data_IF_547732985919
#
_entry.id   IF_547732985919
#
_cell.length_a   1.000
_cell.length_b   1.000
_cell.length_c   1.000
_cell.angle_alpha   90.00
_cell.angle_beta   90.00
_cell.angle_gamma   90.00
#
_symmetry.space_group_name_H-M   'P 1'
#
loop_
_entity.id
_entity.type
_entity.pdbx_description
1 polymer ?
#
# COMPACT_ATOMS: atom_id res chain seq x y z
N UNK A 1 -18.42 -2.01 -33.43
CA UNK A 1 -17.29 -1.73 -32.49
C UNK A 1 -17.84 -1.26 -31.19
N UNK A 2 -17.92 -2.33 -30.57
CA UNK A 2 -18.52 -2.26 -28.67
C UNK A 2 -17.18 -1.54 -28.37
N UNK A 3 -18.04 -0.54 -27.27
CA UNK A 3 -17.40 0.18 -26.93
C UNK A 3 -17.37 -0.25 -25.64
N UNK A 4 -15.70 -0.97 -25.17
CA UNK A 4 -15.14 -1.49 -24.34
C UNK A 4 -15.32 -0.76 -23.26
N UNK A 5 -15.96 -0.32 -22.26
CA UNK A 5 -16.37 0.07 -21.17
C UNK A 5 -15.17 0.02 -20.16
N UNK A 6 -14.25 0.90 -20.40
CA UNK A 6 -13.08 1.37 -19.52
C UNK A 6 -13.46 0.97 -17.52
N UNK A 7 -13.61 -0.18 -17.29
CA UNK A 7 -13.92 -0.02 -16.14
C UNK A 7 -12.21 -0.04 -15.29
N UNK A 8 -12.71 0.95 -14.23
CA UNK A 8 -11.14 1.79 -13.62
C UNK A 8 -11.27 0.71 -12.60
N UNK A 9 -10.17 0.77 -11.64
CA UNK A 9 -10.10 -0.55 -10.70
C UNK A 9 -10.80 0.14 -9.63
N UNK A 10 -11.88 -0.55 -8.99
CA UNK A 10 -12.92 -0.08 -7.93
C UNK A 10 -12.35 0.28 -6.38
N UNK A 11 -11.18 -0.27 -6.35
CA UNK A 11 -10.45 0.34 -4.99
C UNK A 11 -9.61 1.43 -5.21
N UNK A 12 -8.43 1.74 -6.09
CA UNK A 12 -7.19 2.69 -6.13
C UNK A 12 -7.93 3.48 -7.29
N UNK A 13 -8.67 2.91 -8.59
CA UNK A 13 -9.39 4.47 -9.68
C UNK A 13 -8.60 4.23 -10.34
N UNK A 14 -7.40 2.91 -10.41
CA UNK A 14 -6.54 3.15 -12.10
C UNK A 14 -7.34 2.69 -13.14
N UNK A 15 -6.92 3.38 -14.46
CA UNK A 15 -8.17 2.90 -15.56
C UNK A 15 -7.41 1.89 -16.23
N UNK A 16 -8.30 0.76 -16.92
CA UNK A 16 -8.48 -0.33 -17.10
C UNK A 16 -7.99 -1.28 -16.85
N UNK A 17 -8.30 -1.35 -15.56
CA UNK A 17 -7.68 -2.28 -14.37
C UNK A 17 -6.19 -2.50 -14.12
N UNK A 18 -5.48 -1.72 -14.80
CA UNK A 18 -3.82 -1.89 -15.39
C UNK A 18 -2.84 -1.66 -13.88
N UNK A 19 -3.59 -1.30 -12.85
CA UNK A 19 -2.80 -1.49 -11.76
C UNK A 19 -2.27 -2.40 -10.68
N UNK A 20 -2.34 -3.70 -11.23
CA UNK A 20 -1.94 -5.06 -10.58
C UNK A 20 -0.88 -4.94 -11.95
N UNK A 21 -0.83 -5.02 -12.88
CA UNK A 21 0.23 -5.07 -13.64
C UNK A 21 1.32 -4.39 -13.96
N UNK A 22 1.20 -3.16 -14.09
CA UNK A 22 2.26 -2.09 -13.35
C UNK A 22 2.50 -2.58 -11.71
N UNK A 23 2.18 -2.65 -10.83
CA UNK A 23 2.87 -3.54 -9.81
C UNK A 23 3.98 -4.68 -10.24
N UNK A 24 3.34 -5.70 -10.93
CA UNK A 24 3.97 -6.60 -11.00
C UNK A 24 5.16 -6.20 -12.04
N UNK A 25 5.17 -5.33 -12.95
CA UNK A 25 6.27 -4.70 -13.01
C UNK A 25 7.18 -3.83 -12.46
N UNK A 26 6.65 -3.02 -11.75
CA UNK A 26 7.66 -2.26 -10.24
C UNK A 26 8.18 -3.93 -9.45
N UNK A 27 7.67 -4.57 -9.09
CA UNK A 27 8.49 -5.39 -8.12
C UNK A 27 9.22 -6.40 -9.09
N UNK A 28 9.40 -6.45 -10.45
CA UNK A 28 9.99 -7.53 -10.84
C UNK A 28 11.64 -6.65 -11.56
N UNK A 29 11.10 -5.09 -11.84
CA UNK A 29 12.20 -4.10 -12.07
C UNK A 29 12.77 -3.47 -10.55
N UNK A 30 12.61 -3.81 -9.72
CA UNK A 30 13.08 -3.31 -7.89
C UNK A 30 13.52 -4.75 -7.48
N UNK A 31 13.22 -5.77 -8.08
CA UNK A 31 14.12 -7.09 -7.63
C UNK A 31 15.19 -6.76 -8.80
N UNK A 32 15.48 -6.74 -9.29
CA UNK A 32 16.26 -6.67 -10.76
C UNK A 32 17.19 -5.78 -10.69
N UNK A 33 17.28 -4.32 -10.27
CA UNK A 33 18.24 -3.38 -10.05
C UNK A 33 18.14 -2.79 -8.71
N UNK A 34 18.99 -2.60 -8.14
CA UNK A 34 19.08 -1.66 -6.34
C UNK A 34 18.90 -1.10 -6.50
N UNK A 35 18.83 0.08 -7.35
CA UNK A 35 18.34 1.60 -7.54
C UNK A 35 17.01 1.82 -7.41
N UNK A 36 16.38 0.75 -8.28
CA UNK A 36 14.88 0.75 -7.65
C UNK A 36 14.01 -0.14 -6.49
N UNK A 37 14.86 -0.80 -6.14
CA UNK A 37 14.62 -1.61 -5.21
C UNK A 37 14.79 -0.63 -4.01
N UNK A 38 15.52 0.22 -3.82
CA UNK A 38 15.61 1.01 -2.53
C UNK A 38 13.88 1.40 -2.01
N UNK A 39 13.20 2.05 -2.63
CA UNK A 39 11.82 2.12 -2.12
C UNK A 39 10.87 1.15 -2.67
N UNK A 40 10.96 -0.36 -2.32
CA UNK A 40 10.54 -1.35 -2.35
C UNK A 40 9.17 -0.94 -1.28
N UNK A 41 9.72 -1.33 0.07
CA UNK A 41 8.72 -0.97 1.44
C UNK A 41 7.79 -0.26 0.82
N UNK A 42 7.80 0.97 0.09
CA UNK A 42 6.92 1.66 0.00
C UNK A 42 6.05 1.39 -0.83
N UNK A 43 6.24 1.02 -2.09
CA UNK A 43 5.68 0.22 -3.13
C UNK A 43 4.85 -0.64 -2.52
N UNK A 44 5.00 -1.66 -1.90
CA UNK A 44 3.95 -2.32 -1.17
C UNK A 44 2.99 -1.89 -0.08
N UNK A 45 3.47 -1.10 0.70
CA UNK A 45 2.69 -0.67 1.35
C UNK A 45 1.69 0.00 0.93
N UNK A 46 2.32 1.09 0.38
CA UNK A 46 1.09 2.09 -0.71
C UNK A 46 0.31 1.07 -1.52
N UNK A 47 0.39 0.43 -2.59
CA UNK A 47 -0.14 -0.56 -2.93
C UNK A 47 -1.45 -0.87 -2.53
N UNK A 48 -0.86 -1.93 -1.00
CA UNK A 48 -1.69 -2.48 -0.31
C UNK A 48 -3.16 -1.91 0.47
N UNK A 49 -2.64 -0.55 0.86
CA UNK A 49 -3.50 0.27 1.32
C UNK A 49 -4.20 0.53 0.31
N UNK A 50 -4.07 0.86 -0.89
CA UNK A 50 -5.37 1.23 -2.16
C UNK A 50 -5.85 -0.05 -2.33
N UNK A 51 -5.28 -1.26 -2.48
CA UNK A 51 -6.29 -2.55 -2.76
C UNK A 51 -6.36 -3.35 -1.40
N UNK A 52 -7.42 -2.39 -0.05
CA UNK A 52 -7.40 -2.96 1.24
C UNK A 52 -7.93 -4.27 0.92
N UNK A 53 -9.32 -4.91 0.38
CA UNK A 53 -9.79 -6.16 -0.06
C UNK A 53 -8.49 -7.31 0.35
N UNK A 54 -7.08 -6.83 -0.06
CA UNK A 54 -6.18 -8.24 0.05
C UNK A 54 -5.87 -8.43 1.45
N UNK A 55 -6.33 -7.57 2.36
CA UNK A 55 -5.75 -7.48 3.96
C UNK A 55 -6.87 -7.53 5.06
N UNK A 56 -6.64 -8.22 5.89
CA UNK A 56 -7.27 -8.47 7.11
C UNK A 56 -7.53 -7.16 7.78
N UNK A 57 -8.43 -6.36 8.15
CA UNK A 57 -8.29 -4.77 9.09
C UNK A 57 -7.01 -4.77 10.29
N UNK A 58 -6.08 -6.00 10.55
CA UNK A 58 -4.99 -5.74 11.49
C UNK A 58 -3.83 -5.82 10.23
N UNK A 59 -3.50 -6.53 9.06
CA UNK A 59 -2.72 -6.47 8.16
C UNK A 59 -2.53 -5.16 7.51
N UNK A 60 -3.79 -4.09 7.34
CA UNK A 60 -3.97 -2.81 6.66
C UNK A 60 -3.62 -1.96 7.49
N UNK A 61 -4.09 -2.22 8.80
CA UNK A 61 -3.44 -1.07 10.10
C UNK A 61 -2.39 -1.84 10.23
N UNK A 62 -1.40 -2.72 9.90
CA UNK A 62 0.44 -2.73 9.89
C UNK A 62 0.73 -2.52 8.57
N UNK A 63 0.35 -2.39 7.31
CA UNK A 63 0.86 -1.86 6.32
C UNK A 63 0.88 -0.18 6.53
N UNK A 64 -0.29 0.64 7.10
CA UNK A 64 -0.58 1.69 7.54
C UNK A 64 0.30 2.23 8.05
N UNK A 65 0.38 1.50 9.24
CA UNK A 65 1.55 2.02 10.43
C UNK A 65 3.57 1.86 10.01
N UNK A 66 3.31 0.71 9.24
CA UNK A 66 4.65 0.74 8.30
C UNK A 66 5.32 1.82 7.28
N UNK A 67 4.00 2.45 6.80
CA UNK A 67 4.15 3.48 5.85
C UNK A 67 4.63 4.90 6.88
N UNK A 68 4.12 5.07 7.98
CA UNK A 68 3.85 6.15 8.60
C UNK A 68 5.14 6.25 8.97
N UNK A 69 6.06 5.01 9.91
CA UNK A 69 7.69 4.70 10.37
C UNK A 69 8.62 4.93 8.88
N UNK A 70 8.19 4.73 8.16
CA UNK A 70 9.12 4.93 6.38
C UNK A 70 8.98 6.63 6.20
N UNK A 71 7.97 7.14 5.77
CA UNK A 71 7.41 8.25 5.86
C UNK A 71 8.01 9.31 6.70
N UNK A 72 7.04 9.38 8.10
CA UNK A 72 7.20 10.52 9.13
C UNK A 72 8.60 10.20 10.03
N UNK A 73 8.48 9.12 9.89
CA UNK A 73 9.74 8.68 11.22
C UNK A 73 11.17 8.39 10.52
N UNK A 74 10.79 8.46 9.29
CA UNK A 74 12.32 8.35 8.37
C UNK A 74 12.99 6.90 8.58
N UNK A 75 12.25 5.88 9.41
CA UNK A 75 13.21 4.83 10.03
C UNK A 75 13.95 3.70 8.27
N UNK A 76 15.23 3.73 8.13
CA UNK A 76 15.14 2.94 7.74
C UNK A 76 14.91 1.57 7.58
N UNK A 77 15.13 0.41 6.26
CA UNK A 77 14.21 -0.53 5.67
C UNK A 77 14.95 -1.99 7.12
N UNK A 78 16.42 -1.64 7.11
CA UNK A 78 17.04 -2.69 8.26
C UNK A 78 16.51 -2.09 9.47
N UNK A 79 16.37 -1.28 9.73
CA UNK A 79 16.17 -1.21 11.34
C UNK A 79 14.35 -1.03 11.73
N UNK A 80 13.61 -1.45 11.14
CA UNK A 80 12.16 -1.65 11.17
C UNK A 80 11.98 -3.16 10.69
N UNK A 81 13.31 -3.95 9.80
CA UNK A 81 13.09 -5.72 9.55
C UNK A 81 13.46 -6.35 11.58
N UNK A 82 14.75 -5.64 12.03
CA UNK A 82 15.06 -5.86 12.87
C UNK A 82 14.16 -5.66 14.67
N UNK A 83 13.24 -4.56 14.14
CA UNK A 83 12.34 -4.07 15.01
C UNK A 83 11.43 -5.26 15.00
N UNK A 84 10.77 -5.80 14.31
CA UNK A 84 9.37 -6.59 13.68
C UNK A 84 10.23 -7.95 13.80
N UNK A 85 11.34 -8.36 13.65
CA UNK A 85 11.61 -9.93 13.26
C UNK A 85 11.02 -11.14 13.64
N UNK A 86 10.63 -10.87 15.09
CA UNK A 86 9.75 -11.86 15.53
C UNK A 86 8.08 -11.96 15.74
N UNK A 87 7.72 -10.56 15.48
CA UNK A 87 6.28 -10.89 15.10
C UNK A 87 5.79 -10.79 13.87
N UNK A 88 6.30 -10.91 12.87
CA UNK A 88 6.27 -10.91 11.34
C UNK A 88 6.98 -12.47 10.87
N UNK A 89 7.30 -13.21 11.63
CA UNK A 89 7.99 -14.61 11.56
C UNK A 89 6.24 -15.09 11.39
N UNK A 90 5.51 -15.81 10.06
CA UNK A 90 4.53 -16.54 10.38
C UNK A 90 4.72 -17.68 11.56
N UNK A 91 5.17 -18.37 12.05
CA UNK A 91 5.09 -18.91 13.45
C UNK A 91 4.97 -18.54 14.50
N UNK A 92 5.07 -17.04 14.73
CA UNK A 92 5.15 -16.34 15.88
C UNK A 92 4.07 -15.45 15.77
N UNK A 93 3.64 -14.67 14.50
CA UNK A 93 2.53 -13.59 14.22
C UNK A 93 0.99 -14.42 15.00
N UNK A 94 0.46 -13.37 15.65
CA UNK A 94 -0.70 -13.96 16.58
C UNK A 94 -2.14 -13.07 15.75
N UNK A 95 -1.64 -12.64 13.98
CA UNK A 95 -2.58 -12.32 12.95
C UNK A 95 -2.31 -12.41 11.91
N UNK A 96 -3.66 -12.60 11.11
CA UNK A 96 -2.99 -12.70 9.44
C UNK A 96 -3.36 -11.71 8.71
N UNK A 97 -2.51 -11.94 7.78
CA UNK A 97 -2.47 -10.75 6.75
C UNK A 97 -3.28 -10.49 6.01
N UNK A 98 -4.04 -11.93 5.42
CA UNK A 98 -4.02 -11.79 3.79
C UNK A 98 -5.78 -11.73 4.25
N UNK A 99 -7.25 -11.07 3.85
CA UNK A 99 -8.19 -10.95 3.79
C UNK A 99 -8.94 -12.48 3.67
N UNK A 100 -9.65 -12.78 4.31
CA UNK A 100 -10.73 -13.78 4.27
C UNK A 100 -11.55 -13.61 3.48
N UNK A 101 -12.50 -12.62 3.20
CA UNK A 101 -13.54 -12.27 2.16
C UNK A 101 -13.63 -11.53 1.00
N UNK A 102 -12.38 -10.80 1.22
CA UNK A 102 -11.91 -9.54 -0.05
C UNK A 102 -12.91 -9.03 0.33
N UNK A 103 -12.78 -8.55 1.11
CA UNK A 103 -13.73 -6.97 1.32
C UNK A 103 -13.04 -5.78 1.96
N UNK A 104 -12.91 -4.86 0.92
CA UNK A 104 -12.19 -3.70 1.26
C UNK A 104 -12.35 -3.26 2.70
N UNK A 105 -11.32 -2.89 3.76
CA UNK A 105 -11.06 -2.42 5.01
C UNK A 105 -11.56 -0.85 5.41
N UNK A 106 -11.25 -0.26 4.13
CA UNK A 106 -12.03 1.34 3.99
C UNK A 106 -12.41 1.30 2.17
N UNK A 107 -13.92 2.01 2.35
CA UNK A 107 -14.85 2.08 1.36
C UNK A 107 -13.98 2.56 0.10
N UNK A 108 -14.74 2.70 -1.22
CA UNK A 108 -14.30 3.63 -1.99
C UNK A 108 -13.60 5.19 -1.79
N UNK A 109 -12.21 5.10 -2.22
CA UNK A 109 -11.81 6.00 -1.89
C UNK A 109 -11.62 6.74 -2.99
N UNK A 110 -11.95 7.95 -3.21
CA UNK A 110 -11.03 8.99 -4.34
C UNK A 110 -9.29 9.29 -4.12
N UNK A 111 -8.80 8.26 -4.51
CA UNK A 111 -7.33 8.36 -4.64
C UNK A 111 -6.50 9.42 -5.46
N UNK A 112 -5.52 10.78 -5.12
CA UNK A 112 -5.69 11.75 -5.81
C UNK A 112 -4.18 10.99 -6.97
N UNK A 113 -3.61 9.99 -6.65
CA UNK A 113 -2.95 9.22 -7.11
C UNK A 113 -2.98 7.44 -7.28
N UNK A 114 -2.34 7.05 -8.54
CA UNK A 114 -2.46 5.30 -8.58
C UNK A 114 -0.84 5.00 -8.74
N UNK A 115 -0.63 3.88 -8.69
CA UNK A 115 0.52 3.41 -8.87
C UNK A 115 1.20 3.68 -10.91
N UNK A 116 -0.26 3.72 -11.32
CA UNK A 116 0.11 4.46 -12.69
C UNK A 116 0.51 5.63 -12.63
N UNK A 117 0.62 6.71 -11.86
CA UNK A 117 1.10 7.92 -12.25
C UNK A 117 2.62 7.82 -11.50
N UNK A 118 3.42 6.58 -11.58
CA UNK A 118 4.32 6.81 -11.02
C UNK A 118 5.62 6.45 -12.40
N UNK A 119 6.17 7.15 -12.81
CA UNK A 119 7.38 7.17 -13.93
C UNK A 119 8.74 6.01 -13.43
N UNK A 120 9.20 5.70 -13.86
CA UNK A 120 10.16 4.52 -14.37
C UNK A 120 11.43 5.09 -15.34
N UNK A 121 11.58 5.66 -15.97
CA UNK A 121 12.30 5.81 -16.60
C UNK A 121 14.07 6.15 -16.45
N UNK A 122 13.84 6.35 -14.78
CA UNK A 122 15.49 6.09 -13.96
C UNK A 122 15.08 6.19 -12.59
N UNK A 123 16.15 5.24 -11.98
CA UNK A 123 15.77 4.80 -10.51
C UNK A 123 15.68 6.32 -9.86
N UNK A 124 16.31 7.69 -10.14
CA UNK A 124 16.16 8.64 -9.11
C UNK A 124 14.50 9.50 -9.54
N UNK A 125 13.81 9.13 -10.68
CA UNK A 125 12.63 9.51 -10.95
C UNK A 125 11.81 8.22 -10.39
N UNK A 126 11.99 7.39 -10.43
CA UNK A 126 11.08 6.08 -9.70
C UNK A 126 11.00 6.30 -8.33
N UNK A 127 12.14 6.51 -7.64
CA UNK A 127 12.16 6.74 -6.57
C UNK A 127 11.72 7.85 -5.52
N UNK A 128 11.53 9.11 -6.21
CA UNK A 128 10.93 10.28 -6.35
C UNK A 128 9.19 10.21 -5.92
N UNK A 129 8.83 9.41 -7.20
CA UNK A 129 7.68 9.22 -7.75
C UNK A 129 6.93 8.05 -6.74
N UNK A 130 7.82 7.22 -6.62
CA UNK A 130 7.24 6.55 -5.50
C UNK A 130 6.68 6.91 -3.99
N UNK A 131 8.00 7.82 -3.94
CA UNK A 131 8.15 8.20 -2.43
C UNK A 131 7.00 9.41 -2.03
N UNK A 132 6.41 9.61 -3.38
CA UNK A 132 5.21 11.16 -3.57
C UNK A 132 3.95 10.50 -3.22
N UNK A 133 3.77 9.19 -3.95
CA UNK A 133 2.57 8.03 -3.92
C UNK A 133 2.58 7.84 -2.56
N UNK A 134 3.47 7.20 -1.77
CA UNK A 134 3.24 6.95 -0.52
C UNK A 134 2.95 8.22 0.14
N UNK A 135 3.32 9.23 0.01
CA UNK A 135 3.05 10.06 1.22
C UNK A 135 1.92 10.59 0.84
N UNK A 136 1.12 10.82 0.03
CA UNK A 136 -0.68 10.85 -0.26
C UNK A 136 -1.21 9.85 0.22
N UNK A 137 -0.96 8.57 -0.01
CA UNK A 137 -1.44 7.16 0.69
C UNK A 137 -1.46 7.43 2.13
N UNK A 138 -0.25 7.87 2.66
CA UNK A 138 -0.39 8.42 4.39
C UNK A 138 -1.28 9.04 5.00
N UNK A 139 -0.99 10.46 3.82
CA UNK A 139 -1.88 11.53 4.38
C UNK A 139 -3.30 11.29 4.42
N UNK A 140 -3.74 10.45 3.28
CA UNK A 140 -5.18 10.30 2.79
C UNK A 140 -6.00 8.89 4.38
N UNK A 141 -4.87 8.39 4.67
CA UNK A 141 -5.38 7.55 5.49
C UNK A 141 -5.05 7.48 7.09
N UNK A 142 -3.91 8.73 7.55
CA UNK A 142 -3.57 9.29 8.63
C UNK A 142 -4.81 9.42 9.94
N UNK A 143 -5.89 9.82 9.75
CA UNK A 143 -6.97 10.12 10.29
C UNK A 143 -7.76 9.04 10.39
N UNK A 144 -7.62 8.06 9.88
CA UNK A 144 -8.42 6.39 9.77
C UNK A 144 -8.09 5.90 11.10
N UNK A 145 -7.77 6.10 12.00
CA UNK A 145 -7.38 5.27 13.43
C UNK A 145 -8.08 5.68 14.31
N UNK A 146 -8.43 7.02 14.31
CA UNK A 146 -9.49 7.30 15.12
C UNK A 146 -10.79 7.36 14.50
N UNK A 147 -10.93 7.15 13.38
CA UNK A 147 -12.80 6.92 12.63
C UNK A 147 -13.33 5.32 13.09
N UNK A 148 -12.45 4.41 12.70
CA UNK A 148 -12.42 2.74 13.17
C UNK A 148 -12.69 2.25 14.93
N UNK A 149 -11.72 3.53 15.60
CA UNK A 149 -11.70 3.75 17.18
C UNK A 149 -13.70 3.96 17.75
N UNK A 150 -13.95 4.87 17.08
CA UNK A 150 -14.95 6.03 17.30
C UNK A 150 -16.14 5.09 17.12
N UNK A 151 -15.95 4.10 16.06
CA UNK A 151 -16.99 3.41 14.84
C UNK A 151 -17.43 2.49 15.93
N UNK A 152 -16.10 1.98 16.76
CA UNK A 152 -16.33 0.57 17.17
C UNK A 152 -16.67 0.83 18.93
N UNK A 153 -16.63 2.07 19.68
CA UNK A 153 -17.35 2.53 20.85
C UNK A 153 -18.82 2.75 20.71
N UNK A 154 -19.23 3.85 19.80
CA UNK A 154 -20.48 3.67 19.31
C UNK A 154 -21.68 2.33 19.12
N UNK A 155 -20.84 1.51 18.59
CA UNK A 155 -21.97 0.37 18.76
C UNK A 155 -21.75 -0.71 19.88
N UNK A 156 -21.70 0.13 21.59
CA UNK A 156 -21.84 -0.45 22.49
C UNK A 156 -23.27 0.32 22.77
#
# INVERSE_FOLDING_TARGET
MDVVEKINCPECGATDNLCKLRFDEFLALEFSDMGYGAVHNLTVAAYMLQHSSKMSLEGWLYERDLLREFIVEKKSPSLIRQQVKDSMDSGKRTFKFKSKDGKPVISKSTWTKTILDVRAENAEVYCADVTAWASLCWRRVKSWKFEIWFSKQMRK
#
